data_IF_985618486652
#
_entry.id   IF_985618486652
#
_cell.length_a   1.000
_cell.length_b   1.000
_cell.length_c   1.000
_cell.angle_alpha   90.00
_cell.angle_beta   90.00
_cell.angle_gamma   90.00
#
_symmetry.space_group_name_H-M   'P 1'
#
loop_
_entity.id
_entity.type
_entity.pdbx_description
1 polymer ?
#
# COMPACT_ATOMS: atom_id res chain seq x y z
N UNK A 1 4.94 -14.90 -6.83
CA UNK A 1 3.84 -15.75 -6.70
C UNK A 1 3.65 -16.00 -5.00
N UNK A 2 4.45 -16.93 -4.44
CA UNK A 2 4.36 -17.37 -2.82
C UNK A 2 5.12 -15.82 -2.01
N UNK A 3 6.01 -14.65 -2.55
CA UNK A 3 6.27 -13.83 -2.10
C UNK A 3 5.22 -12.89 -1.34
N UNK A 4 4.70 -12.65 -2.80
CA UNK A 4 3.72 -11.38 -2.40
C UNK A 4 2.05 -11.87 -1.97
N UNK A 5 1.90 -13.28 -2.19
CA UNK A 5 1.00 -13.99 -1.41
C UNK A 5 1.11 -14.11 0.08
N UNK A 6 2.38 -14.18 0.72
CA UNK A 6 3.04 -14.30 2.17
C UNK A 6 2.84 -12.26 2.76
N UNK A 7 2.88 -11.60 1.69
CA UNK A 7 3.35 -10.06 1.90
C UNK A 7 1.83 -9.71 2.36
N UNK A 8 1.12 -10.07 1.03
CA UNK A 8 -0.88 -9.90 1.21
C UNK A 8 -0.94 -10.61 2.82
N UNK A 9 -0.60 -11.86 2.86
CA UNK A 9 -1.47 -12.82 4.04
C UNK A 9 -0.98 -11.44 5.49
N UNK A 10 0.71 -11.22 5.69
CA UNK A 10 0.56 -10.45 6.94
C UNK A 10 0.24 -9.25 6.29
N UNK A 11 0.04 -8.56 5.59
CA UNK A 11 -0.49 -7.10 5.91
C UNK A 11 -1.99 -6.92 6.37
N UNK A 12 -2.81 -8.33 5.48
CA UNK A 12 -4.31 -8.40 6.01
C UNK A 12 -4.38 -8.81 7.37
N UNK A 13 -3.48 -9.73 7.86
CA UNK A 13 -3.86 -9.59 9.16
C UNK A 13 -3.27 -9.14 9.72
N UNK A 14 -2.15 -7.64 9.72
CA UNK A 14 -2.40 -6.59 10.94
C UNK A 14 -3.86 -5.84 10.43
N UNK A 15 -4.54 -5.36 9.40
CA UNK A 15 -5.61 -4.64 9.36
C UNK A 15 -6.16 -5.58 9.86
N UNK A 16 -6.42 -6.76 9.95
CA UNK A 16 -7.66 -7.48 10.86
C UNK A 16 -7.55 -7.64 12.15
N UNK A 17 -6.15 -7.81 13.33
CA UNK A 17 -6.54 -6.99 14.28
C UNK A 17 -6.11 -5.74 14.71
N UNK A 18 -5.56 -4.64 13.76
CA UNK A 18 -6.18 -3.07 14.27
C UNK A 18 -7.63 -2.95 13.84
N UNK A 19 -8.67 -4.06 13.48
CA UNK A 19 -10.22 -3.69 12.70
C UNK A 19 -10.98 -4.28 14.45
N UNK A 20 -10.31 -5.59 14.53
CA UNK A 20 -10.66 -6.03 16.10
C UNK A 20 -9.98 -5.95 17.31
N UNK A 21 -9.22 -5.24 17.60
CA UNK A 21 -8.90 -4.43 18.28
C UNK A 21 -9.62 -2.54 18.30
N UNK A 22 -10.41 -2.34 17.44
CA UNK A 22 -11.00 -0.58 17.90
C UNK A 22 -12.03 -0.78 18.88
N UNK A 23 -12.69 -2.13 18.98
CA UNK A 23 -14.02 -1.33 19.96
C UNK A 23 -13.13 -1.74 21.47
N UNK A 24 -11.43 -2.01 21.57
CA UNK A 24 -11.33 -1.60 23.18
C UNK A 24 -10.27 -0.75 23.07
N UNK A 25 -10.27 0.41 21.96
CA UNK A 25 -9.57 1.72 22.26
C UNK A 25 -10.77 2.63 22.76
N UNK A 26 -10.16 2.93 23.91
CA UNK A 26 -10.98 4.38 25.03
C UNK A 26 -11.32 5.43 23.80
N UNK A 27 -9.98 5.73 22.78
CA UNK A 27 -11.05 7.13 22.07
C UNK A 27 -10.60 6.26 20.64
N UNK A 28 -11.56 6.69 19.96
CA UNK A 28 -10.93 6.34 18.13
C UNK A 28 -10.67 7.88 17.19
N UNK A 29 -9.83 8.11 17.01
CA UNK A 29 -9.57 9.60 16.65
C UNK A 29 -9.65 8.70 15.10
N UNK A 30 -10.27 9.69 13.92
CA UNK A 30 -10.36 9.90 13.03
C UNK A 30 -9.37 9.57 11.94
N UNK A 31 -8.17 10.05 12.77
CA UNK A 31 -7.04 9.61 11.69
C UNK A 31 -6.85 7.58 11.98
N UNK A 32 -7.39 6.83 12.64
CA UNK A 32 -7.33 5.90 13.28
C UNK A 32 -8.44 5.38 11.86
N UNK A 33 -9.31 5.76 11.98
CA UNK A 33 -10.60 5.25 10.81
C UNK A 33 -9.92 5.81 9.27
N UNK A 34 -9.33 6.78 8.78
CA UNK A 34 -9.10 6.99 7.56
C UNK A 34 -7.52 5.97 7.53
N UNK A 35 -7.00 5.48 8.51
CA UNK A 35 -5.52 4.94 8.61
C UNK A 35 -5.68 3.63 8.15
N UNK A 36 -7.49 2.85 8.71
CA UNK A 36 -7.94 1.29 8.14
C UNK A 36 -8.24 1.49 6.79
N UNK A 37 -8.86 2.33 6.59
CA UNK A 37 -9.28 2.63 5.16
C UNK A 37 -8.22 2.53 3.76
N UNK A 38 -7.25 3.08 4.49
CA UNK A 38 -6.22 3.11 3.41
C UNK A 38 -5.50 1.70 3.36
N UNK A 39 -5.73 1.02 4.97
CA UNK A 39 -5.14 -0.31 5.05
C UNK A 39 -5.76 -1.24 4.16
N UNK A 40 -7.12 -1.05 4.01
CA UNK A 40 -7.97 -1.97 3.60
C UNK A 40 -7.63 -2.01 1.60
N UNK A 41 -7.62 -0.22 1.38
CA UNK A 41 -6.76 -0.05 -0.10
C UNK A 41 -5.78 -0.57 -0.61
N UNK A 42 -5.07 -0.50 0.44
CA UNK A 42 -3.45 -1.18 -0.22
C UNK A 42 -3.78 -2.92 0.03
N UNK A 43 -4.17 -3.32 0.79
CA UNK A 43 -4.74 -4.64 0.31
C UNK A 43 -5.21 -5.42 -1.79
N UNK A 44 -6.00 -4.66 -1.98
CA UNK A 44 -6.56 -4.56 -3.48
C UNK A 44 -5.13 -4.55 -4.26
N UNK A 45 -4.33 -3.46 -4.70
CA UNK A 45 -3.55 -4.21 -5.76
C UNK A 45 -2.40 -5.32 -4.86
N UNK A 46 -2.03 -5.73 -4.05
CA UNK A 46 -1.79 -6.60 -3.60
C UNK A 46 -1.56 -7.97 -3.47
N UNK A 47 -3.02 -8.06 -3.67
CA UNK A 47 -3.81 -9.18 -3.79
C UNK A 47 -4.53 -9.47 -5.33
N UNK A 48 -4.54 -8.10 -6.17
CA UNK A 48 -5.13 -8.31 -7.45
C UNK A 48 -3.84 -8.38 -9.04
N UNK A 49 -2.78 -8.26 -8.09
CA UNK A 49 -1.72 -8.84 -9.48
C UNK A 49 -2.05 -9.89 -10.09
N UNK A 50 -3.21 -10.17 -9.96
CA UNK A 50 -3.90 -11.32 -10.54
C UNK A 50 -5.06 -11.20 -11.42
N UNK A 51 -6.23 -10.35 -11.07
CA UNK A 51 -7.13 -9.98 -11.10
C UNK A 51 -7.57 -8.28 -11.09
N UNK A 52 -8.20 -7.96 -12.17
CA UNK A 52 -8.22 -6.42 -12.86
C UNK A 52 -9.58 -6.29 -11.25
N UNK A 53 -9.67 -5.53 -10.02
CA UNK A 53 -10.08 -4.91 -9.28
C UNK A 53 -10.57 -3.38 -9.75
N UNK A 54 -11.70 -3.14 -9.79
CA UNK A 54 -12.02 -1.52 -9.93
C UNK A 54 -11.68 -0.81 -10.93
N UNK A 55 -11.57 0.32 -11.22
CA UNK A 55 -10.75 1.11 -12.40
C UNK A 55 -9.06 1.65 -12.46
N UNK A 56 -8.63 1.42 -13.37
CA UNK A 56 -6.75 1.59 -13.76
C UNK A 56 -6.93 2.95 -12.92
N UNK A 57 -7.92 4.46 -12.59
CA UNK A 57 -7.55 5.31 -12.32
C UNK A 57 -8.01 5.39 -10.84
N UNK A 58 -8.67 4.26 -9.84
CA UNK A 58 -8.59 3.74 -8.48
C UNK A 58 -7.57 3.24 -8.16
N UNK A 59 -7.21 2.21 -9.13
CA UNK A 59 -5.63 2.18 -8.88
C UNK A 59 -4.45 2.75 -8.87
N UNK A 60 -4.81 4.11 -9.39
CA UNK A 60 -3.56 5.18 -9.32
C UNK A 60 -3.85 6.09 -8.12
N UNK A 61 -5.09 6.11 -7.91
CA UNK A 61 -5.32 7.05 -6.90
C UNK A 61 -5.06 6.12 -5.34
N UNK A 62 -5.56 5.14 -5.29
CA UNK A 62 -4.59 4.31 -4.31
C UNK A 62 -3.35 4.50 -4.13
N UNK A 63 -2.50 4.30 -5.24
CA UNK A 63 -0.94 4.60 -5.22
C UNK A 63 -0.46 6.06 -4.89
N UNK A 64 -1.35 6.99 -4.88
CA UNK A 64 -1.07 8.03 -4.55
C UNK A 64 -1.40 8.51 -3.02
N UNK A 65 -2.61 7.77 -2.45
CA UNK A 65 -3.06 8.08 -1.42
C UNK A 65 -2.40 7.29 -0.18
N UNK A 66 -2.45 5.75 -0.65
CA UNK A 66 -1.03 5.23 0.39
C UNK A 66 -0.24 4.99 0.34
N UNK A 67 0.95 5.03 -0.71
CA UNK A 67 2.05 5.45 -1.26
C UNK A 67 2.91 6.48 -1.22
N UNK A 68 2.46 7.36 -2.05
CA UNK A 68 3.33 8.53 -2.60
C UNK A 68 3.32 9.47 -1.52
N UNK A 69 1.83 9.77 -1.46
CA UNK A 69 1.72 10.60 -0.59
C UNK A 69 2.21 10.83 1.05
N UNK A 70 2.15 9.61 1.77
CA UNK A 70 2.98 8.87 3.03
C UNK A 70 3.99 8.53 2.98
N UNK A 71 4.70 7.79 1.69
CA UNK A 71 5.57 7.51 1.67
C UNK A 71 6.52 9.07 1.62
N UNK A 72 6.27 10.09 0.69
CA UNK A 72 7.20 10.94 0.78
C UNK A 72 7.18 11.70 2.67
N UNK A 73 6.22 11.40 3.09
CA UNK A 73 6.68 12.46 3.88
C UNK A 73 7.05 11.41 4.99
N UNK A 74 7.53 9.91 5.35
CA UNK A 74 8.20 9.28 6.18
C UNK A 74 9.57 9.86 5.18
N UNK A 75 10.06 9.41 3.95
CA UNK A 75 10.95 9.88 3.42
C UNK A 75 11.52 11.06 4.23
N UNK A 76 10.56 12.52 3.82
CA UNK A 76 11.15 14.03 4.52
C UNK A 76 11.54 13.52 6.33
N UNK A 77 10.78 12.76 6.89
CA UNK A 77 11.04 12.86 7.72
C UNK A 77 12.16 11.95 8.39
N UNK A 78 12.61 10.84 7.73
CA UNK A 78 13.90 10.12 8.19
C UNK A 78 15.15 10.98 7.87
N UNK A 79 14.88 11.74 6.63
CA UNK A 79 15.74 12.64 6.41
C UNK A 79 16.66 13.43 7.69
N UNK A 80 14.98 14.43 7.97
CA UNK A 80 15.52 15.12 8.97
C UNK A 80 15.65 14.86 10.22
N UNK A 81 15.38 13.54 10.14
CA UNK A 81 15.69 12.92 11.56
C UNK A 81 17.20 12.34 11.72
N UNK A 82 17.93 11.86 10.60
CA UNK A 82 18.93 11.25 10.37
C UNK A 82 19.89 12.32 10.61
N UNK A 83 19.53 13.83 9.92
CA UNK A 83 20.78 15.06 10.32
C UNK A 83 20.48 15.51 11.68
N UNK A 84 19.74 15.24 12.13
CA UNK A 84 19.46 15.76 13.58
C UNK A 84 20.00 14.42 14.71
N UNK A 85 19.53 13.94 14.30
CA UNK A 85 20.61 12.62 14.99
C UNK A 85 21.46 11.54 14.69
N UNK A 86 22.65 12.13 13.77
CA UNK A 86 23.54 11.82 13.32
C UNK A 86 24.41 10.40 13.96
N UNK A 87 23.87 9.14 13.73
CA UNK A 87 24.54 7.97 13.80
C UNK A 87 24.40 7.12 13.53
N UNK A 88 25.73 5.84 12.75
CA UNK A 88 25.75 5.01 11.98
C UNK A 88 24.61 4.27 12.34
N UNK A 89 24.26 3.75 13.88
CA UNK A 89 22.65 2.73 14.28
C UNK A 89 21.23 3.66 13.02
N UNK A 90 21.33 4.67 12.87
CA UNK A 90 20.21 5.76 12.65
C UNK A 90 19.95 5.58 11.00
N UNK A 91 21.68 5.64 10.58
CA UNK A 91 21.46 5.36 9.09
C UNK A 91 21.35 4.50 8.43
N UNK A 92 21.47 3.37 8.99
CA UNK A 92 21.14 1.56 9.25
C UNK A 92 19.30 1.73 8.95
N UNK A 93 18.77 2.15 9.92
CA UNK A 93 17.49 2.22 10.28
C UNK A 93 16.76 2.87 9.25
N UNK A 94 17.41 4.16 8.78
CA UNK A 94 17.16 5.03 7.83
C UNK A 94 16.68 4.45 6.26
N UNK A 95 17.95 3.49 5.97
CA UNK A 95 18.12 3.31 5.16
C UNK A 95 17.58 1.56 4.95
N UNK A 96 17.38 1.00 6.18
CA UNK A 96 16.45 -0.28 6.11
C UNK A 96 14.76 0.40 6.12
N UNK A 97 14.50 1.36 6.43
CA UNK A 97 12.84 1.77 6.26
C UNK A 97 12.62 2.21 5.25
N UNK A 98 13.39 2.71 4.29
CA UNK A 98 13.55 3.31 3.00
C UNK A 98 13.01 1.80 2.27
N UNK A 99 14.29 1.04 2.61
CA UNK A 99 14.17 -0.12 1.80
C UNK A 99 12.67 -0.55 2.16
N UNK A 100 12.02 -1.17 2.54
CA UNK A 100 10.83 -1.32 3.41
C UNK A 100 9.95 -0.71 2.83
N UNK A 101 9.58 0.30 2.67
CA UNK A 101 9.14 1.71 2.00
C UNK A 101 8.92 1.13 0.39
N UNK A 102 10.27 1.00 0.08
CA UNK A 102 11.09 0.38 -1.36
C UNK A 102 9.76 -1.15 -1.80
N UNK A 103 9.90 -1.96 -1.03
CA UNK A 103 9.41 -3.23 -0.91
C UNK A 103 7.87 -3.43 -0.82
N UNK A 104 7.07 -2.48 0.11
CA UNK A 104 5.78 -2.56 0.19
C UNK A 104 5.18 -1.48 -1.40
N UNK A 105 5.65 -0.76 -1.79
CA UNK A 105 4.95 -0.03 -2.94
C UNK A 105 5.43 -0.20 -4.12
N UNK A 106 6.33 -1.12 -4.38
CA UNK A 106 6.57 -1.91 -5.84
C UNK A 106 5.21 -3.01 -5.81
N UNK A 107 4.29 -3.51 -5.40
CA UNK A 107 3.27 -4.39 -5.55
C UNK A 107 2.54 -3.47 -6.10
N UNK A 108 1.98 -1.94 -5.31
CA UNK A 108 1.11 -1.25 -5.33
C UNK A 108 1.20 -0.47 -6.77
N UNK A 109 2.56 0.26 -7.49
CA UNK A 109 3.59 0.26 -8.47
C UNK A 109 2.98 -0.52 -9.46
N UNK A 110 3.23 -1.63 -9.53
CA UNK A 110 2.99 -2.21 -10.61
C UNK A 110 1.95 -2.81 -10.87
N UNK A 111 0.60 -2.57 -9.75
CA UNK A 111 -0.41 -2.79 -10.39
C UNK A 111 -1.19 -1.77 -10.72
N UNK A 112 -0.52 -0.22 -10.16
CA UNK A 112 -1.03 0.97 -11.09
C UNK A 112 -0.65 0.83 -12.65
N UNK A 113 0.35 1.07 -12.93
CA UNK A 113 1.11 1.26 -13.93
C UNK A 113 1.74 0.28 -15.02
N UNK A 114 2.16 -0.89 -14.35
CA UNK A 114 2.87 -1.99 -15.32
C UNK A 114 2.06 -2.96 -15.42
N UNK A 115 1.17 -2.77 -14.98
CA UNK A 115 -0.21 -3.90 -15.28
C UNK A 115 -1.56 -3.75 -16.46
N UNK A 116 -0.33 -3.56 -18.07
CA UNK A 116 -1.18 -3.20 -18.73
C UNK A 116 -2.25 -4.07 -19.56
N UNK A 117 -1.66 -5.22 -19.40
CA UNK A 117 -2.01 -6.20 -20.04
C UNK A 117 -3.44 -6.84 -19.28
N UNK A 118 -3.14 -6.94 -17.80
CA UNK A 118 -4.53 -7.03 -16.86
C UNK A 118 -5.34 -5.76 -17.44
N UNK A 119 -5.63 -5.00 -17.50
CA UNK A 119 -6.58 -4.09 -17.27
C UNK A 119 -6.93 -3.91 -19.08
N UNK A 120 -6.23 -4.87 -20.21
CA UNK A 120 -6.62 -4.75 -21.54
C UNK A 120 -7.20 -6.03 -21.44
N UNK A 121 -7.33 -6.06 -20.60
CA UNK A 121 -8.15 -8.45 -20.70
C UNK A 121 -9.44 -7.86 -19.91
N UNK A 122 -9.64 -6.93 -19.07
CA UNK A 122 -10.85 -6.39 -17.98
C UNK A 122 -11.30 -5.63 -19.09
N UNK A 123 -11.36 -4.88 -20.32
CA UNK A 123 -11.82 -3.85 -21.08
C UNK A 123 -12.15 -4.53 -21.86
N UNK A 124 -11.74 -5.65 -22.53
CA UNK A 124 -11.98 -6.24 -23.74
C UNK A 124 -13.60 -7.38 -23.21
N UNK A 125 -13.20 -7.32 -22.07
CA UNK A 125 -14.53 -8.63 -21.60
C UNK A 125 -15.57 -7.78 -21.04
N UNK A 126 -15.69 -6.49 -21.06
CA UNK A 126 -16.82 -5.11 -20.22
C UNK A 126 -17.28 -5.15 -21.79
N UNK A 127 -16.19 -4.58 -22.94
CA UNK A 127 -16.83 -5.16 -24.66
C UNK A 127 -17.69 -6.02 -25.06
N UNK A 128 -17.07 -7.47 -24.42
CA UNK A 128 -17.98 -8.52 -25.07
C UNK A 128 -19.49 -8.68 -24.75
N UNK A 129 -19.51 -7.76 -23.05
CA UNK A 129 -20.43 -8.22 -22.29
C UNK A 129 -21.56 -7.10 -22.70
N UNK A 130 -21.48 -6.04 -23.50
CA UNK A 130 -22.38 -4.99 -23.82
C UNK A 130 -23.09 -5.46 -25.25
N UNK A 131 -22.40 -6.62 -25.92
CA UNK A 131 -22.58 -6.97 -27.29
C UNK A 131 -23.72 -8.08 -26.91
#
# INVERSE_FOLDING_TARGET
MKKWKMLFGFTAFITALEFIGLPFKEHIDLNTFVSLILYCLILIPMYGYGVAIGSKVIAILTFVLTILVPGSLVVLWGVVFTINHFSLIQLVFSLGTFGLLLFISYPVFMYAFRSDKLWLKEQQKMTDMKL
#
